data_IF_533191704642
#
_entry.id   IF_533191704642
#
_cell.length_a   1.000
_cell.length_b   1.000
_cell.length_c   1.000
_cell.angle_alpha   90.00
_cell.angle_beta   90.00
_cell.angle_gamma   90.00
#
_symmetry.space_group_name_H-M   'P 1'
#
loop_
_entity.id
_entity.type
_entity.pdbx_description
1 polymer ?
#
# COMPACT_ATOMS: atom_id res chain seq x y z
N UNK A 1 8.53 -8.53 -0.14
CA UNK A 1 8.48 -7.13 -0.25
C UNK A 1 6.80 -6.57 -1.46
N UNK A 2 6.62 -5.59 -1.13
CA UNK A 2 5.55 -4.93 -1.59
C UNK A 2 5.94 -3.72 -2.78
N UNK A 3 5.24 -3.94 -3.97
CA UNK A 3 6.30 -2.73 -5.06
C UNK A 3 4.70 -2.49 -5.98
N UNK A 4 4.86 -1.05 -6.25
CA UNK A 4 4.64 -0.32 -6.73
C UNK A 4 4.57 -1.18 -8.26
N UNK A 5 3.26 -1.26 -9.16
CA UNK A 5 3.29 -1.43 -10.36
C UNK A 5 2.90 -0.75 -11.38
N UNK A 6 2.43 0.41 -11.06
CA UNK A 6 2.53 1.63 -12.12
C UNK A 6 2.56 2.96 -11.28
N UNK A 7 2.48 3.96 -11.91
CA UNK A 7 2.56 5.23 -10.99
C UNK A 7 0.98 5.68 -10.04
N UNK A 8 1.31 5.74 -8.94
CA UNK A 8 -0.19 5.90 -8.15
C UNK A 8 0.37 6.90 -6.64
N UNK A 9 -0.86 7.30 -6.51
CA UNK A 9 -0.52 8.28 -4.97
C UNK A 9 -0.88 7.23 -3.91
N UNK A 10 0.35 6.47 -3.02
CA UNK A 10 0.18 5.80 -2.14
C UNK A 10 -1.22 6.27 -1.10
N UNK A 11 -1.65 4.97 -0.64
CA UNK A 11 -2.56 5.11 0.40
C UNK A 11 -3.11 3.72 1.37
N UNK A 12 -3.28 4.05 2.38
CA UNK A 12 -3.89 2.95 2.76
C UNK A 12 -2.67 1.86 3.72
N UNK A 13 -0.95 2.24 3.78
CA UNK A 13 -0.11 1.77 4.13
C UNK A 13 -0.19 1.53 5.55
N UNK A 14 -0.61 2.18 6.29
CA UNK A 14 -1.12 1.85 7.72
C UNK A 14 -1.77 0.66 8.51
N UNK A 15 -3.02 0.59 7.61
CA UNK A 15 -3.75 -0.48 7.52
C UNK A 15 -3.25 -2.11 7.48
N UNK A 16 -1.97 -1.91 6.63
CA UNK A 16 -1.02 -3.14 6.78
C UNK A 16 -0.66 -3.83 8.48
N UNK A 17 -0.70 -2.94 9.48
CA UNK A 17 -0.15 -3.37 10.68
C UNK A 17 -1.89 -3.75 11.24
N UNK A 18 -2.75 -3.38 10.87
CA UNK A 18 -4.40 -3.95 11.19
C UNK A 18 -4.29 -5.48 10.80
N UNK A 19 -4.06 -5.64 9.60
CA UNK A 19 -4.59 -6.96 8.52
C UNK A 19 -3.22 -7.80 9.40
N UNK A 20 -2.08 -7.79 9.32
CA UNK A 20 -1.45 -8.64 9.78
C UNK A 20 -1.52 -8.78 11.01
N UNK A 21 -1.89 -7.78 12.00
CA UNK A 21 -1.98 -7.94 13.66
C UNK A 21 -2.83 -9.00 13.83
N UNK A 22 -3.71 -8.99 13.16
CA UNK A 22 -4.89 -10.12 13.36
C UNK A 22 -4.44 -11.62 12.62
N UNK A 23 -3.22 -11.71 12.74
CA UNK A 23 -2.88 -13.06 11.75
C UNK A 23 -1.65 -13.60 12.25
N UNK A 24 -0.68 -12.57 13.19
CA UNK A 24 0.08 -12.85 13.73
C UNK A 24 1.32 -12.34 13.91
N UNK A 25 2.51 -12.73 14.50
CA UNK A 25 3.65 -11.75 14.80
C UNK A 25 4.46 -11.32 13.28
N UNK A 26 4.06 -10.72 12.68
CA UNK A 26 4.35 -9.99 10.89
C UNK A 26 4.75 -8.55 11.43
N UNK A 27 6.55 -8.37 11.49
CA UNK A 27 7.31 -7.31 11.18
C UNK A 27 7.13 -6.68 9.49
N UNK A 28 6.18 -5.21 9.87
CA UNK A 28 6.45 -4.36 8.85
C UNK A 28 7.26 -3.34 8.49
N UNK A 29 7.58 -2.73 7.96
CA UNK A 29 8.29 -1.63 7.39
C UNK A 29 8.25 -0.94 6.33
N UNK A 30 7.98 -0.04 6.00
CA UNK A 30 6.93 1.17 5.30
C UNK A 30 8.78 1.98 4.50
N UNK A 31 8.21 1.36 2.82
CA UNK A 31 8.61 1.90 2.10
C UNK A 31 8.25 3.32 1.52
N UNK A 32 7.41 3.63 1.49
CA UNK A 32 6.70 5.31 1.14
C UNK A 32 5.96 5.61 2.38
N UNK A 33 5.71 7.07 2.13
CA UNK A 33 4.79 7.53 3.30
C UNK A 33 3.53 8.00 2.64
N UNK A 34 2.40 7.91 3.55
CA UNK A 34 1.28 8.40 2.93
C UNK A 34 0.99 9.64 1.98
N UNK A 35 0.48 9.60 0.74
CA UNK A 35 -0.28 10.59 -0.09
C UNK A 35 1.29 10.88 -0.82
N UNK A 36 2.28 10.20 -0.76
CA UNK A 36 3.75 10.37 -1.61
C UNK A 36 3.19 9.73 -2.91
N UNK A 37 3.71 10.17 -4.03
CA UNK A 37 3.72 9.48 -5.54
C UNK A 37 4.90 8.56 -5.31
N UNK A 38 4.52 7.42 -6.05
CA UNK A 38 5.23 5.99 -6.03
C UNK A 38 5.56 5.59 -7.69
N UNK A 39 6.58 5.52 -8.33
CA UNK A 39 6.86 5.33 -9.39
C UNK A 39 6.69 3.36 -9.71
N UNK A 40 6.77 3.10 -10.99
CA UNK A 40 6.57 1.50 -11.19
C UNK A 40 8.62 1.21 -10.32
N UNK A 41 8.26 0.07 -10.01
CA UNK A 41 9.56 -0.64 -9.38
C UNK A 41 10.37 0.45 -7.27
N UNK A 42 9.23 1.05 -7.10
CA UNK A 42 9.09 1.40 -5.68
C UNK A 42 8.83 0.55 -4.87
N UNK A 43 9.86 0.65 -3.34
CA UNK A 43 9.33 -0.17 -2.46
C UNK A 43 8.09 0.19 -1.44
N UNK A 44 7.08 -0.24 -1.59
CA UNK A 44 6.17 0.53 -0.89
C UNK A 44 6.00 -0.02 0.62
N UNK A 45 6.55 -1.23 1.24
CA UNK A 45 6.71 -1.71 2.27
C UNK A 45 6.88 -3.32 2.37
N UNK A 46 8.21 -3.45 3.11
CA UNK A 46 8.59 -4.84 3.61
C UNK A 46 7.65 -5.57 4.89
N UNK A 47 7.48 -6.87 4.54
CA UNK A 47 7.07 -7.58 5.41
C UNK A 47 7.64 -8.87 5.61
N UNK A 48 7.97 -9.18 6.77
CA UNK A 48 8.49 -10.15 7.31
C UNK A 48 7.94 -10.97 8.36
N UNK A 49 8.04 -12.53 8.71
CA UNK A 49 7.28 -13.22 9.17
C UNK A 49 6.86 -14.61 8.99
N UNK A 50 6.06 -15.33 9.93
CA UNK A 50 5.40 -16.53 9.35
C UNK A 50 4.86 -17.06 7.85
N UNK A 51 5.24 -17.21 6.95
CA UNK A 51 4.72 -18.03 5.68
C UNK A 51 3.21 -17.89 5.62
N UNK A 52 3.04 -18.88 6.33
CA UNK A 52 1.22 -18.96 6.40
C UNK A 52 0.58 -17.59 7.05
N UNK A 53 1.23 -16.68 7.98
CA UNK A 53 0.19 -15.40 8.21
C UNK A 53 0.37 -14.15 6.52
N UNK A 54 1.21 -14.54 6.68
CA UNK A 54 2.07 -13.34 5.20
C UNK A 54 0.73 -13.74 3.98
N UNK A 55 0.79 -15.47 3.58
CA UNK A 55 -0.22 -15.68 2.89
C UNK A 55 -1.57 -15.60 2.51
N UNK A 56 -2.30 -15.62 4.05
CA UNK A 56 -3.59 -15.66 4.66
C UNK A 56 -3.86 -13.79 4.49
N UNK A 57 -2.95 -13.24 4.69
CA UNK A 57 -3.28 -11.58 5.10
C UNK A 57 -2.69 -10.96 3.50
N UNK A 58 -2.16 -11.45 2.52
CA UNK A 58 -1.68 -10.88 1.21
C UNK A 58 -2.94 -10.34 0.64
N UNK A 59 -3.82 -10.74 0.15
CA UNK A 59 -5.21 -10.90 -0.99
C UNK A 59 -6.09 -9.79 -0.40
N UNK A 60 -5.95 -10.15 1.21
CA UNK A 60 -6.97 -8.52 2.18
C UNK A 60 -5.90 -7.13 1.85
N UNK A 61 -4.85 -7.32 1.97
CA UNK A 61 -3.45 -6.20 2.14
C UNK A 61 -3.34 -5.88 0.58
N UNK A 62 -3.57 -6.46 -0.49
CA UNK A 62 -3.29 -5.92 -1.60
C UNK A 62 -4.78 -5.06 -2.08
N UNK A 63 -5.74 -5.55 -1.77
CA UNK A 63 -7.11 -5.52 -2.43
C UNK A 63 -7.56 -3.61 -1.75
N UNK A 64 -7.08 -3.80 -0.56
CA UNK A 64 -7.11 -2.47 0.17
C UNK A 64 -6.17 -1.59 -0.11
N UNK A 65 -5.28 -1.73 -0.66
CA UNK A 65 -3.74 -1.11 -0.90
C UNK A 65 -4.24 -0.50 -2.53
N UNK A 66 -4.26 -1.51 -3.42
CA UNK A 66 -4.82 -0.96 -4.68
C UNK A 66 -5.90 -0.14 -4.37
N UNK A 67 -7.50 -0.45 -3.90
CA UNK A 67 -8.64 0.19 -3.69
C UNK A 67 -8.17 1.75 -3.76
N UNK A 68 -7.86 1.54 -2.64
CA UNK A 68 -7.31 3.40 -2.00
C UNK A 68 -5.99 4.14 -2.29
N UNK A 69 -5.36 3.25 -3.33
CA UNK A 69 -4.73 3.88 -3.38
C UNK A 69 -5.17 4.55 -5.17
N UNK A 70 -5.90 3.77 -5.69
CA UNK A 70 -6.50 4.10 -6.95
C UNK A 70 -7.42 5.33 -6.88
N UNK A 71 -8.59 5.20 -5.92
CA UNK A 71 -9.02 6.55 -5.34
C UNK A 71 -8.11 7.59 -5.42
N UNK A 72 -7.15 7.17 -4.20
CA UNK A 72 -6.52 8.89 -4.17
C UNK A 72 -5.52 9.35 -4.97
N UNK A 73 -5.36 8.93 -6.04
CA UNK A 73 -4.91 9.12 -7.58
C UNK A 73 -5.80 9.40 -8.45
N UNK A 74 -6.45 9.00 -8.40
CA UNK A 74 -8.08 9.84 -9.45
C UNK A 74 -8.03 11.41 -8.94
N UNK A 75 -8.40 11.36 -7.68
CA UNK A 75 -8.45 12.96 -6.71
C UNK A 75 -7.42 13.65 -6.92
N UNK A 76 -6.03 12.96 -6.97
CA UNK A 76 -5.30 14.37 -7.22
C UNK A 76 -5.09 14.20 -8.57
N UNK A 77 -5.45 13.26 -9.78
CA UNK A 77 -5.07 13.91 -11.70
C UNK A 77 -6.91 14.84 -10.93
N UNK A 78 -7.79 14.90 -10.99
CA UNK A 78 -9.13 15.60 -10.43
C UNK A 78 -8.29 16.79 -10.29
N UNK A 79 -7.70 17.13 -8.78
CA UNK A 79 -7.21 18.32 -8.56
C UNK A 79 -6.23 19.16 -8.92
N UNK A 80 -5.33 18.14 -10.10
CA UNK A 80 -4.42 18.95 -10.80
C UNK A 80 -4.94 19.31 -12.23
N UNK A 81 -6.17 18.78 -12.84
CA UNK A 81 -6.82 19.01 -13.46
C UNK A 81 -7.31 20.66 -13.64
N UNK A 82 -7.67 21.01 -11.94
CA UNK A 82 -8.61 22.32 -11.92
C UNK A 82 -7.43 23.31 -10.82
N UNK A 83 -6.16 22.90 -10.92
CA UNK A 83 -4.98 24.05 -10.88
C UNK A 83 -5.38 24.40 -11.97
N UNK A 84 -5.41 26.07 -12.08
CA UNK A 84 -4.38 27.24 -13.05
C UNK A 84 -2.91 27.38 -12.62
#
# INVERSE_FOLDING_TARGET
MLYAKQRLVVCGLPLLHRVFGALGAVRITLGAREGAQAEPGDVLATLEGDARALLAGERLALNLLQHLSGIATLTRTCVERVRG
#
